data_IF_902274843656
#
_entry.id   IF_902274843656
#
_cell.length_a   1.000
_cell.length_b   1.000
_cell.length_c   1.000
_cell.angle_alpha   90.00
_cell.angle_beta   90.00
_cell.angle_gamma   90.00
#
_symmetry.space_group_name_H-M   'P 1'
#
loop_
_entity.id
_entity.type
_entity.pdbx_description
1 polymer ?
#
# COMPACT_ATOMS: atom_id res chain seq x y z
N UNK A 1 1.30 21.06 17.48
CA UNK A 1 1.46 20.86 18.13
C UNK A 1 2.79 20.72 18.64
N UNK A 2 3.48 21.28 19.58
CA UNK A 2 5.14 21.23 19.56
C UNK A 2 5.20 20.45 20.61
N UNK A 3 6.74 19.86 20.11
CA UNK A 3 7.12 18.39 20.88
C UNK A 3 7.21 19.38 22.27
N UNK A 4 7.50 18.83 23.40
CA UNK A 4 7.70 19.47 24.79
C UNK A 4 9.32 18.88 24.48
N UNK A 5 9.76 19.78 25.22
CA UNK A 5 11.43 19.41 25.58
C UNK A 5 11.25 19.23 26.84
N UNK A 6 12.17 17.77 26.74
CA UNK A 6 12.40 16.69 27.75
C UNK A 6 11.80 16.67 28.88
N UNK A 7 10.94 15.18 29.19
CA UNK A 7 10.82 14.67 30.54
C UNK A 7 8.79 14.21 30.32
N UNK A 8 8.12 12.62 30.65
CA UNK A 8 8.93 12.12 31.44
C UNK A 8 8.95 10.66 30.90
N UNK A 9 9.50 9.43 31.02
CA UNK A 9 9.71 8.37 31.02
C UNK A 9 8.98 7.84 32.29
N UNK A 10 7.35 6.99 32.35
CA UNK A 10 7.38 6.37 33.15
C UNK A 10 6.93 4.94 32.12
N UNK A 11 8.00 4.14 32.10
CA UNK A 11 7.65 2.55 32.05
C UNK A 11 7.79 2.02 33.05
N UNK A 12 6.42 1.67 33.81
CA UNK A 12 6.53 0.73 34.64
C UNK A 12 5.70 -0.69 34.35
N UNK A 13 5.50 -1.62 35.40
CA UNK A 13 6.73 -2.23 35.31
C UNK A 13 6.37 -3.91 34.34
N UNK A 14 6.82 -3.98 33.42
CA UNK A 14 6.88 -5.14 32.93
C UNK A 14 8.38 -5.33 32.36
N UNK A 15 9.14 -6.72 32.52
CA UNK A 15 10.28 -7.33 32.12
C UNK A 15 10.22 -6.72 30.49
N UNK A 16 11.49 -6.12 30.19
CA UNK A 16 12.01 -6.11 28.93
C UNK A 16 12.22 -7.20 28.15
N UNK A 17 11.58 -7.67 27.93
CA UNK A 17 11.33 -9.13 26.53
C UNK A 17 12.22 -8.52 25.03
N UNK A 18 13.59 -8.95 25.28
CA UNK A 18 14.16 -8.75 23.78
C UNK A 18 13.36 -9.52 22.73
N UNK A 19 12.60 -8.66 21.56
CA UNK A 19 11.88 -9.18 20.52
C UNK A 19 13.08 -9.08 19.19
N UNK A 20 12.35 -9.53 18.40
CA UNK A 20 13.01 -9.41 16.94
C UNK A 20 12.35 -7.95 16.51
N UNK A 21 13.17 -6.81 15.80
CA UNK A 21 13.07 -5.62 15.36
C UNK A 21 11.74 -6.09 14.10
N UNK A 22 11.13 -5.59 14.35
CA UNK A 22 9.53 -5.91 12.56
C UNK A 22 9.90 -4.98 11.85
N UNK A 23 11.08 -3.89 12.12
CA UNK A 23 11.27 -2.67 11.05
C UNK A 23 12.50 -3.39 9.94
N UNK A 24 11.89 -3.37 8.54
CA UNK A 24 13.14 -2.98 7.80
C UNK A 24 13.32 -1.84 6.89
N UNK A 25 14.78 -1.23 7.02
CA UNK A 25 14.59 -0.17 6.95
C UNK A 25 16.12 -0.19 6.12
N UNK A 26 16.29 0.93 4.91
CA UNK A 26 16.84 0.55 3.65
C UNK A 26 18.38 0.89 4.02
N UNK A 27 18.65 1.55 5.11
CA UNK A 27 19.99 1.71 5.59
C UNK A 27 20.51 0.27 6.40
N UNK A 28 19.47 -0.33 7.14
CA UNK A 28 19.90 -1.95 7.34
C UNK A 28 19.96 -2.88 6.21
N UNK A 29 21.03 -3.61 6.26
CA UNK A 29 21.21 -4.53 4.98
C UNK A 29 20.65 -5.78 5.39
N UNK A 30 20.91 -6.45 6.87
CA UNK A 30 20.53 -7.81 7.20
C UNK A 30 18.66 -7.89 6.45
N UNK A 31 18.04 -7.51 7.51
CA UNK A 31 16.71 -7.21 7.16
C UNK A 31 16.48 -7.14 5.68
N UNK A 32 17.15 -6.21 4.65
CA UNK A 32 16.43 -6.19 3.76
C UNK A 32 16.88 -7.51 2.72
N UNK A 33 18.14 -8.07 2.95
CA UNK A 33 18.73 -9.38 2.27
C UNK A 33 18.02 -10.68 2.46
N UNK A 34 17.26 -10.35 3.74
CA UNK A 34 15.93 -11.65 4.25
C UNK A 34 14.86 -11.44 3.58
N UNK A 35 14.40 -10.01 3.32
CA UNK A 35 13.14 -9.80 2.35
C UNK A 35 13.56 -9.66 0.79
N UNK A 36 14.98 -9.65 0.38
CA UNK A 36 15.03 -10.36 -0.78
C UNK A 36 14.97 -11.45 -1.16
N UNK A 37 15.30 -12.29 -0.40
CA UNK A 37 15.75 -13.52 -0.62
C UNK A 37 13.94 -13.83 -0.27
N UNK A 38 13.26 -13.48 0.31
CA UNK A 38 12.02 -14.10 0.38
C UNK A 38 10.94 -13.79 -1.36
N UNK A 39 11.45 -12.25 -1.35
CA UNK A 39 10.89 -12.19 -3.11
C UNK A 39 11.48 -13.19 -4.12
N UNK A 40 12.65 -13.10 -4.06
CA UNK A 40 13.22 -14.20 -5.43
C UNK A 40 12.71 -15.12 -5.17
N UNK A 41 12.16 -16.39 -3.94
CA UNK A 41 11.83 -17.39 -3.92
C UNK A 41 12.99 -18.43 -3.50
N UNK A 42 13.07 -18.93 -2.31
CA UNK A 42 14.05 -20.07 -2.47
C UNK A 42 14.00 -21.66 -3.38
N UNK A 43 15.15 -22.08 -3.41
CA UNK A 43 15.04 -23.07 -4.39
C UNK A 43 13.71 -24.17 -3.84
N UNK A 44 13.28 -24.85 -4.90
CA UNK A 44 12.13 -25.67 -4.98
C UNK A 44 10.52 -25.26 -4.42
N UNK A 45 10.83 -23.73 -3.65
CA UNK A 45 9.60 -22.95 -3.56
C UNK A 45 8.92 -22.80 -4.69
N UNK A 46 7.89 -23.32 -5.10
CA UNK A 46 6.90 -22.91 -6.82
C UNK A 46 7.10 -21.24 -6.85
N UNK A 47 5.84 -21.01 -7.88
CA UNK A 47 5.66 -20.09 -8.21
C UNK A 47 5.48 -18.80 -7.53
N UNK A 48 5.96 -17.73 -7.27
CA UNK A 48 5.59 -16.87 -6.13
C UNK A 48 4.30 -15.62 -6.78
N UNK A 49 3.46 -15.48 -5.97
CA UNK A 49 2.56 -14.72 -6.61
C UNK A 49 2.72 -13.45 -5.46
N UNK A 50 2.85 -12.34 -5.73
CA UNK A 50 2.78 -11.34 -4.79
C UNK A 50 1.77 -10.05 -5.75
N UNK A 51 1.00 -9.43 -4.37
CA UNK A 51 0.31 -8.37 -4.23
C UNK A 51 0.47 -7.50 -3.71
N UNK A 52 0.88 -6.24 -4.58
CA UNK A 52 1.41 -4.82 -3.88
C UNK A 52 -0.10 -3.91 -3.83
N UNK A 53 -0.36 -3.50 -2.74
CA UNK A 53 -1.91 -2.49 -2.75
C UNK A 53 -1.81 -1.09 -2.67
N UNK A 54 -1.54 -0.17 -3.32
CA UNK A 54 -1.52 1.30 -3.18
C UNK A 54 -1.96 2.02 -2.71
N UNK A 55 -1.61 3.25 -1.91
CA UNK A 55 -2.56 4.30 -1.56
C UNK A 55 -3.59 4.97 -2.81
N UNK A 56 -4.24 5.44 -1.96
CA UNK A 56 -5.23 5.87 -2.92
C UNK A 56 -6.88 6.68 -2.15
N UNK A 57 -6.81 6.52 -0.57
CA UNK A 57 -7.06 7.19 0.36
C UNK A 57 -8.98 6.30 0.13
N UNK A 58 -9.97 7.38 -0.29
CA UNK A 58 -11.03 7.09 -0.14
C UNK A 58 -11.56 5.52 -1.66
N UNK A 59 -11.12 6.08 -2.58
CA UNK A 59 -10.48 5.04 -3.84
C UNK A 59 -9.72 4.15 -3.53
N UNK A 60 -9.65 3.90 -1.91
CA UNK A 60 -9.13 2.52 -1.37
C UNK A 60 -10.45 1.42 -1.92
N UNK A 61 -11.84 1.92 -2.12
CA UNK A 61 -13.20 1.05 -1.88
C UNK A 61 -13.29 0.12 -3.49
N UNK A 62 -12.91 1.00 -3.92
CA UNK A 62 -12.16 0.44 -5.71
C UNK A 62 -11.32 -1.31 -5.71
N UNK A 63 -10.74 -0.68 -5.04
CA UNK A 63 -9.46 -2.13 -4.58
C UNK A 63 -10.15 -3.59 -4.14
N UNK A 64 -10.67 -2.83 -2.55
CA UNK A 64 -11.65 -4.05 -2.03
C UNK A 64 -12.74 -4.57 -3.09
N UNK A 65 -13.33 -3.87 -3.67
CA UNK A 65 -14.37 -4.19 -4.76
C UNK A 65 -13.51 -4.96 -5.50
N UNK A 66 -12.18 -4.93 -6.47
CA UNK A 66 -11.30 -5.84 -6.85
C UNK A 66 -11.55 -7.28 -6.22
N UNK A 67 -10.72 -6.93 -5.23
CA UNK A 67 -10.59 -8.33 -4.34
C UNK A 67 -11.32 -9.28 -4.27
N UNK A 68 -12.33 -8.78 -3.92
CA UNK A 68 -13.82 -9.74 -3.63
C UNK A 68 -14.55 -10.00 -4.77
N UNK A 69 -14.50 -9.19 -5.68
CA UNK A 69 -15.24 -9.57 -7.35
C UNK A 69 -13.82 -10.74 -7.72
N UNK A 70 -12.76 -10.48 -7.64
CA UNK A 70 -11.92 -11.52 -8.27
C UNK A 70 -11.83 -12.70 -7.51
N UNK A 71 -12.24 -13.15 -6.03
CA UNK A 71 -12.81 -14.27 -5.56
C UNK A 71 -13.81 -14.92 -6.09
N UNK A 72 -14.92 -14.32 -6.44
CA UNK A 72 -16.00 -14.24 -7.04
C UNK A 72 -16.39 -14.90 -8.79
N UNK A 73 -14.98 -14.66 -9.09
CA UNK A 73 -14.27 -15.50 -9.99
C UNK A 73 -13.97 -16.75 -9.93
N UNK A 74 -13.40 -17.05 -9.19
CA UNK A 74 -12.65 -18.27 -8.48
C UNK A 74 -11.01 -18.66 -8.87
N UNK A 75 -10.63 -16.98 -9.66
CA UNK A 75 -9.43 -16.96 -10.75
C UNK A 75 -8.09 -15.94 -9.56
N UNK A 76 -8.30 -15.98 -8.31
CA UNK A 76 -7.52 -14.75 -7.16
C UNK A 76 -7.01 -16.20 -6.72
N UNK A 77 -5.16 -15.98 -6.87
CA UNK A 77 -4.35 -16.47 -6.53
C UNK A 77 -4.02 -16.68 -4.97
N UNK A 78 -3.44 -17.24 -4.27
CA UNK A 78 -2.77 -16.97 -3.26
C UNK A 78 -1.99 -16.33 -3.10
N UNK A 79 -1.86 -15.34 -2.44
CA UNK A 79 -0.16 -14.46 -2.40
C UNK A 79 -0.10 -15.12 -1.21
N UNK A 80 1.54 -15.24 -2.20
CA UNK A 80 2.93 -15.24 -0.92
C UNK A 80 3.62 -14.39 -0.22
N UNK A 81 3.19 -13.14 -1.06
CA UNK A 81 3.76 -11.93 -0.37
C UNK A 81 2.77 -10.44 -0.51
N UNK A 82 2.01 -10.24 0.32
CA UNK A 82 1.24 -9.23 0.45
C UNK A 82 1.57 -7.52 0.90
N UNK A 83 1.77 -6.58 -0.17
CA UNK A 83 1.97 -5.29 0.77
C UNK A 83 1.18 -4.36 0.28
N UNK A 84 0.80 -3.39 1.43
CA UNK A 84 0.12 -2.13 1.75
C UNK A 84 0.88 -0.91 2.05
N UNK A 85 0.27 -0.07 0.94
CA UNK A 85 0.46 1.52 1.64
C UNK A 85 -0.70 1.89 1.89
N UNK A 86 -0.77 3.14 2.98
CA UNK A 86 -2.12 4.06 2.59
C UNK A 86 -3.11 3.18 2.48
N UNK A 87 -4.67 3.45 2.10
CA UNK A 87 -5.47 2.85 2.05
C UNK A 87 -5.17 1.23 1.60
N UNK A 88 -4.15 0.79 1.08
CA UNK A 88 -3.77 -0.30 0.82
C UNK A 88 -3.26 -0.99 2.06
N UNK A 89 -2.59 -0.68 2.95
CA UNK A 89 -2.27 -1.48 4.13
C UNK A 89 -3.38 -1.58 5.11
N UNK A 90 -4.58 -0.76 5.22
CA UNK A 90 -5.97 -1.25 5.94
C UNK A 90 -6.37 -2.84 4.83
N UNK A 91 -6.58 -2.53 3.49
CA UNK A 91 -6.67 -3.60 2.97
C UNK A 91 -6.32 -5.13 3.19
N UNK A 92 -4.71 -4.70 2.99
CA UNK A 92 -3.55 -5.45 3.04
C UNK A 92 -3.62 -6.76 4.28
N UNK A 93 -4.24 -6.67 5.30
CA UNK A 93 -4.17 -7.49 6.50
C UNK A 93 -5.87 -8.87 5.70
N UNK A 94 -6.82 -8.44 5.44
CA UNK A 94 -7.78 -9.23 4.55
C UNK A 94 -7.17 -9.73 3.34
N UNK A 95 -6.63 -8.98 2.55
CA UNK A 95 -6.47 -9.37 1.44
C UNK A 95 -4.93 -10.66 1.46
N UNK A 96 -4.27 -10.35 2.33
CA UNK A 96 -3.60 -11.18 2.62
C UNK A 96 -4.12 -12.65 3.62
N UNK A 97 -5.63 -12.86 4.56
CA UNK A 97 -5.82 -13.85 4.93
C UNK A 97 -6.80 -14.43 3.83
N UNK A 98 -6.60 -13.29 3.13
CA UNK A 98 -7.67 -14.30 1.41
C UNK A 98 -9.15 -14.46 1.56
N UNK A 99 -9.72 -15.27 0.60
CA UNK A 99 -11.06 -15.13 0.66
C UNK A 99 -12.41 -15.17 1.84
N UNK A 100 -11.83 -16.52 3.11
CA UNK A 100 -12.33 -16.38 4.58
C UNK A 100 -12.93 -14.82 5.02
N UNK A 101 -12.02 -13.85 4.22
CA UNK A 101 -12.05 -12.34 5.02
C UNK A 101 -12.67 -11.96 3.91
N UNK A 102 -13.05 -11.92 3.01
CA UNK A 102 -13.64 -11.04 2.06
C UNK A 102 -14.95 -10.36 2.70
N UNK A 103 -15.20 -10.63 3.69
CA UNK A 103 -16.95 -10.64 4.23
C UNK A 103 -16.51 -9.21 5.02
N UNK A 104 -15.38 -8.97 5.63
CA UNK A 104 -14.71 -7.75 6.53
C UNK A 104 -13.97 -6.85 5.37
N UNK A 105 -13.39 -7.27 4.80
CA UNK A 105 -12.61 -6.56 3.91
C UNK A 105 -13.79 -5.75 2.79
N UNK A 106 -15.14 -6.42 2.50
CA UNK A 106 -16.33 -5.58 2.13
C UNK A 106 -16.60 -4.61 3.30
N UNK A 107 -17.20 -5.34 4.59
CA UNK A 107 -17.70 -4.45 5.50
C UNK A 107 -17.13 -2.88 5.81
N UNK A 108 -15.54 -3.47 5.64
CA UNK A 108 -14.77 -1.78 6.06
C UNK A 108 -14.60 -0.88 5.00
N UNK A 109 -15.34 -1.25 3.97
CA UNK A 109 -15.55 -0.62 2.49
C UNK A 109 -16.46 0.03 1.50
N UNK A 110 -17.36 -1.05 2.11
CA UNK A 110 -18.78 -0.98 1.28
C UNK A 110 -19.96 -1.15 2.26
N UNK A 111 -19.96 -2.64 3.29
CA UNK A 111 -20.95 -2.06 4.88
C UNK A 111 -21.30 -0.94 5.16
N UNK A 112 -22.24 0.04 4.81
CA UNK A 112 -23.12 0.77 5.57
C UNK A 112 -23.57 0.49 6.91
N UNK A 113 -22.80 -0.42 7.59
CA UNK A 113 -23.21 -0.30 9.13
C UNK A 113 -23.52 1.10 9.43
N UNK A 114 -24.82 1.32 9.76
CA UNK A 114 -24.78 2.29 10.90
C UNK A 114 -23.58 3.33 11.70
N UNK A 115 -22.77 2.36 11.95
CA UNK A 115 -21.81 2.85 13.01
C UNK A 115 -20.13 2.88 12.01
N UNK A 116 -20.35 2.39 10.74
CA UNK A 116 -19.21 2.33 9.96
C UNK A 116 -19.29 3.32 8.76
N UNK A 117 -20.75 3.61 8.60
CA UNK A 117 -20.91 5.00 7.82
C UNK A 117 -20.57 6.24 8.71
N UNK A 118 -20.92 6.15 10.22
CA UNK A 118 -20.95 7.02 10.80
C UNK A 118 -19.04 7.35 11.15
N UNK A 119 -18.44 6.67 10.92
CA UNK A 119 -16.96 6.36 11.03
C UNK A 119 -16.11 7.41 9.75
N UNK A 120 -16.72 6.66 8.69
CA UNK A 120 -16.35 7.43 7.18
C UNK A 120 -16.64 8.48 7.08
N UNK A 121 -18.38 8.63 7.55
CA UNK A 121 -18.30 10.32 7.50
C UNK A 121 -18.62 11.30 8.33
N UNK A 122 -17.60 10.98 9.67
CA UNK A 122 -16.65 11.56 10.61
C UNK A 122 -15.60 11.98 9.53
N UNK A 123 -15.33 11.32 8.69
CA UNK A 123 -14.01 11.58 7.91
C UNK A 123 -14.26 12.96 6.94
N UNK A 124 -15.39 12.35 6.19
CA UNK A 124 -16.13 13.39 5.01
C UNK A 124 -16.76 15.11 5.74
N UNK A 125 -17.37 15.04 6.96
CA UNK A 125 -17.93 16.17 7.45
C UNK A 125 -16.89 16.99 8.13
N UNK A 126 -15.76 16.30 8.26
CA UNK A 126 -14.13 17.32 9.08
C UNK A 126 -13.70 18.33 7.36
N UNK A 127 -14.34 17.78 6.49
CA UNK A 127 -13.66 18.62 5.40
C UNK A 127 -13.33 20.12 5.09
N UNK A 128 -13.63 20.77 6.77
CA UNK A 128 -12.77 22.21 6.22
C UNK A 128 -12.09 22.62 7.26
N UNK A 129 -11.20 23.65 6.53
CA UNK A 129 -9.76 23.56 7.11
C UNK A 129 -8.89 23.64 8.48
N UNK A 130 -9.57 22.74 9.51
CA UNK A 130 -8.86 22.64 10.86
C UNK A 130 -9.00 21.16 11.06
N UNK A 131 -8.03 20.40 11.06
CA UNK A 131 -7.35 19.22 11.58
C UNK A 131 -8.63 18.37 11.55
N UNK A 132 -8.19 17.36 10.88
CA UNK A 132 -9.36 15.75 11.19
C UNK A 132 -8.72 15.42 11.73
N UNK A 133 -9.62 14.57 12.85
CA UNK A 133 -9.48 13.71 13.79
C UNK A 133 -9.25 12.78 13.59
N UNK A 134 -7.68 12.44 14.08
CA UNK A 134 -6.89 11.08 14.14
C UNK A 134 -8.05 9.88 14.38
N UNK A 135 -8.78 10.51 15.54
CA UNK A 135 -9.87 9.38 16.17
C UNK A 135 -10.89 8.84 15.34
N UNK A 136 -10.80 9.20 14.29
CA UNK A 136 -12.11 8.50 13.33
C UNK A 136 -10.89 7.40 12.83
N UNK A 137 -9.83 7.93 12.15
CA UNK A 137 -9.19 7.05 11.41
C UNK A 137 -8.82 6.10 12.07
N UNK A 138 -8.53 5.74 13.85
CA UNK A 138 -7.88 5.24 14.74
C UNK A 138 -9.01 4.26 15.25
N UNK A 139 -10.26 4.84 15.11
CA UNK A 139 -11.73 3.92 15.90
C UNK A 139 -12.12 2.92 14.15
N UNK A 140 -11.60 3.12 13.43
CA UNK A 140 -11.92 2.53 12.26
C UNK A 140 -10.78 1.18 11.94
N UNK A 141 -9.58 1.32 12.44
CA UNK A 141 -8.57 0.47 12.82
C UNK A 141 -8.60 -0.45 14.03
N UNK A 142 -9.21 0.31 14.70
CA UNK A 142 -9.47 -0.25 16.38
C UNK A 142 -10.48 -1.60 16.05
N UNK A 143 -11.45 -1.54 15.22
CA UNK A 143 -12.92 -2.44 14.59
C UNK A 143 -12.17 -3.05 14.26
N UNK A 144 -11.64 -3.16 13.55
CA UNK A 144 -10.98 -3.89 12.36
C UNK A 144 -10.04 -4.91 12.71
N UNK A 145 -9.36 -4.41 13.64
CA UNK A 145 -7.92 -4.86 13.98
C UNK A 145 -8.40 -5.79 15.50
N UNK A 146 -8.81 -7.11 15.48
CA UNK A 146 -8.61 -7.60 16.55
C UNK A 146 -7.33 -8.84 17.30
N UNK A 147 -7.73 -9.04 17.95
CA UNK A 147 -6.64 -10.58 18.66
C UNK A 147 -6.73 -11.64 17.45
N UNK A 148 -7.95 -11.87 17.05
CA UNK A 148 -8.36 -12.69 16.12
C UNK A 148 -8.03 -12.76 14.41
N UNK A 149 -7.69 -11.31 14.06
CA UNK A 149 -6.83 -11.20 13.02
C UNK A 149 -5.51 -11.62 13.01
N UNK A 150 -4.91 -10.72 14.49
CA UNK A 150 -3.70 -10.99 14.73
C UNK A 150 -3.53 -12.55 14.67
N UNK A 151 -4.34 -13.52 15.32
CA UNK A 151 -3.91 -14.96 15.44
C UNK A 151 -3.57 -15.57 13.79
N UNK A 152 -4.72 -15.18 13.02
CA UNK A 152 -4.38 -15.60 11.97
C UNK A 152 -3.80 -15.11 10.84
N UNK A 153 -3.22 -13.94 10.93
CA UNK A 153 -1.99 -13.50 10.58
C UNK A 153 -0.41 -14.47 11.24
N UNK A 154 -0.15 -14.26 12.11
CA UNK A 154 0.55 -15.38 12.90
C UNK A 154 0.49 -16.90 12.11
N UNK A 155 -0.57 -17.37 11.88
CA UNK A 155 -0.62 -18.70 11.58
C UNK A 155 0.19 -18.73 10.19
N UNK A 156 -0.44 -17.66 9.03
CA UNK A 156 -0.18 -17.33 7.96
C UNK A 156 1.15 -16.89 7.82
N UNK A 157 1.88 -16.66 8.71
CA UNK A 157 3.19 -16.02 8.71
C UNK A 157 4.31 -16.84 8.79
N UNK A 158 3.75 -18.33 9.83
CA UNK A 158 4.42 -19.19 9.83
C UNK A 158 4.41 -20.39 8.73
N UNK A 159 3.58 -20.25 8.38
CA UNK A 159 3.48 -21.01 6.42
C UNK A 159 4.21 -20.03 5.61
N UNK A 160 5.13 -19.62 6.06
CA UNK A 160 6.06 -18.66 5.07
C UNK A 160 5.81 -17.41 4.20
N UNK A 161 4.52 -17.00 4.65
CA UNK A 161 3.70 -16.12 3.46
C UNK A 161 4.14 -14.65 4.37
N UNK A 162 4.23 -13.74 3.17
CA UNK A 162 4.92 -12.22 4.40
C UNK A 162 3.90 -11.45 3.91
N UNK A 163 3.39 -10.16 5.15
CA UNK A 163 2.59 -8.84 5.19
C UNK A 163 3.15 -7.91 5.34
N UNK A 164 3.36 -7.00 4.64
CA UNK A 164 4.58 -5.93 4.63
C UNK A 164 3.47 -4.63 4.14
N UNK A 165 3.76 -4.05 5.52
CA UNK A 165 2.96 -2.48 5.45
C UNK A 165 4.20 -1.16 5.09
N UNK A 166 4.16 0.09 4.46
CA UNK A 166 4.99 1.00 4.60
C UNK A 166 4.74 1.97 4.89
N UNK A 167 5.23 2.70 5.97
CA UNK A 167 5.26 3.71 6.33
C UNK A 167 6.23 5.09 6.24
N UNK A 168 6.44 6.57 5.91
CA UNK A 168 6.69 7.61 6.13
C UNK A 168 7.46 7.85 7.56
N UNK A 169 8.89 7.73 7.35
CA UNK A 169 9.55 8.43 8.49
C UNK A 169 9.88 9.69 8.13
N UNK A 170 9.10 10.67 8.50
CA UNK A 170 9.15 12.19 8.71
C UNK A 170 10.61 12.65 9.57
N UNK A 171 11.51 12.12 10.07
CA UNK A 171 12.51 12.63 11.50
C UNK A 171 13.71 12.34 10.21
N UNK A 172 13.51 11.52 9.55
CA UNK A 172 14.98 10.51 8.81
C UNK A 172 14.81 10.66 7.03
N UNK A 173 13.15 10.71 6.94
CA UNK A 173 12.79 11.18 5.43
C UNK A 173 12.78 9.78 4.94
N UNK A 174 12.68 8.53 5.33
CA UNK A 174 12.52 7.19 4.55
C UNK A 174 11.47 6.44 4.96
N UNK A 175 11.57 6.02 4.07
CA UNK A 175 10.46 4.65 4.03
C UNK A 175 10.88 3.32 5.07
N UNK A 176 10.18 3.01 5.91
CA UNK A 176 9.93 2.21 7.16
C UNK A 176 8.90 1.04 6.85
N UNK A 177 9.45 -0.01 6.54
CA UNK A 177 8.39 -1.40 5.89
C UNK A 177 8.43 -2.16 7.24
N UNK A 178 7.16 -2.11 7.68
CA UNK A 178 6.94 -3.23 8.85
C UNK A 178 6.28 -4.39 8.31
N UNK A 179 7.38 -5.54 9.06
CA UNK A 179 6.58 -7.10 8.86
C UNK A 179 5.35 -7.47 9.49
N UNK A 180 4.40 -7.44 9.42
CA UNK A 180 3.02 -7.25 10.02
C UNK A 180 3.06 -8.52 10.48
N UNK A 181 3.37 -9.59 10.33
CA UNK A 181 3.49 -11.09 10.07
C UNK A 181 4.29 -11.58 11.74
N UNK A 182 5.71 -10.67 11.52
CA UNK A 182 6.57 -10.97 13.10
C UNK A 182 5.77 -9.75 14.27
N UNK A 183 4.97 -8.50 13.89
CA UNK A 183 4.30 -8.09 14.73
C UNK A 183 2.85 -8.55 15.37
N UNK A 184 1.75 -9.67 14.61
CA UNK A 184 1.60 -10.01 14.93
C UNK A 184 1.57 -11.70 15.76
N UNK A 185 3.05 -12.59 14.91
CA UNK A 185 3.26 -13.62 16.27
C UNK A 185 4.13 -12.86 17.69
N UNK A 186 4.80 -11.85 17.49
CA UNK A 186 5.06 -11.26 18.92
C UNK A 186 3.67 -11.32 19.58
N UNK A 187 2.43 -10.98 19.25
CA UNK A 187 1.26 -10.84 19.75
C UNK A 187 1.26 -10.08 21.48
N UNK A 188 -0.05 -10.58 22.17
CA UNK A 188 0.17 -9.46 23.27
C UNK A 188 -0.89 -7.96 23.16
N UNK A 189 -0.77 -7.51 24.05
CA UNK A 189 -1.47 -6.02 24.11
C UNK A 189 -0.38 -5.10 23.03
N UNK A 190 0.56 -5.33 23.51
CA UNK A 190 1.59 -4.25 22.11
C UNK A 190 2.00 -4.73 21.48
N UNK A 191 1.59 -5.62 20.84
CA UNK A 191 1.70 -6.27 19.75
C UNK A 191 0.57 -5.62 18.52
N UNK A 192 -0.09 -6.06 19.51
CA UNK A 192 -2.00 -5.36 18.91
C UNK A 192 -1.68 -3.90 18.91
N UNK A 193 -1.66 -2.97 20.03
CA UNK A 193 -0.93 -1.89 19.76
C UNK A 193 -0.06 -1.38 18.26
N UNK A 194 1.13 -1.86 18.72
CA UNK A 194 1.88 -1.86 17.29
C UNK A 194 1.08 -2.45 15.91
N UNK A 195 0.74 -3.17 15.83
CA UNK A 195 -0.10 -3.46 14.72
C UNK A 195 -0.81 -2.01 14.12
N UNK A 196 -1.59 -1.66 14.75
CA UNK A 196 -2.53 -0.72 15.20
C UNK A 196 -2.15 0.69 14.59
N UNK A 197 -0.98 1.24 15.32
CA UNK A 197 -0.45 2.44 15.24
C UNK A 197 0.22 2.27 13.72
N UNK A 198 1.02 1.13 13.20
CA UNK A 198 1.38 0.81 11.68
C UNK A 198 0.45 1.46 10.60
N UNK A 199 -0.78 0.63 11.16
CA UNK A 199 -1.68 0.72 9.79
C UNK A 199 -2.53 2.34 10.23
N UNK A 200 -2.65 2.65 11.13
CA UNK A 200 -3.21 4.35 11.58
C UNK A 200 -2.14 4.96 10.92
N UNK A 201 -0.63 4.77 11.21
CA UNK A 201 0.37 5.86 10.47
C UNK A 201 0.34 5.66 8.66
N UNK A 202 0.56 4.39 8.46
CA UNK A 202 0.38 4.02 7.06
C UNK A 202 -0.25 4.95 6.17
N UNK A 203 -2.28 5.09 6.63
CA UNK A 203 -3.06 5.54 6.15
C UNK A 203 -3.27 7.23 6.44
N UNK A 204 -2.16 8.10 7.25
CA UNK A 204 -2.13 9.40 8.25
C UNK A 204 -1.54 10.48 6.68
N UNK A 205 -2.48 10.44 5.49
CA UNK A 205 -1.35 11.37 4.61
C UNK A 205 -1.35 12.71 5.33
N UNK A 206 -0.25 13.37 4.90
CA UNK A 206 0.19 14.60 5.28
C UNK A 206 -1.21 15.83 4.54
N UNK A 207 -1.10 17.10 5.73
CA UNK A 207 -2.13 17.86 5.56
C UNK A 207 -3.47 17.33 5.78
N UNK A 208 -3.89 16.02 6.05
CA UNK A 208 -5.49 15.76 6.23
C UNK A 208 -5.07 15.05 7.57
N UNK A 209 -4.59 13.95 8.23
CA UNK A 209 -4.33 13.74 9.29
C UNK A 209 -3.24 13.87 9.73
N UNK A 210 -2.82 13.87 11.29
CA UNK A 210 -1.75 13.96 11.90
C UNK A 210 -0.93 12.89 11.95
N UNK A 211 0.32 13.47 11.93
CA UNK A 211 1.24 11.96 12.21
C UNK A 211 0.79 10.87 13.59
N UNK A 212 1.44 9.18 13.48
CA UNK A 212 1.55 8.74 14.24
C UNK A 212 3.16 8.92 14.74
N UNK A 213 3.31 8.38 16.40
CA UNK A 213 4.60 8.25 16.70
C UNK A 213 4.55 7.03 17.32
N UNK A 214 5.43 6.14 16.67
CA UNK A 214 5.75 4.96 17.33
C UNK A 214 7.14 4.77 17.72
N UNK A 215 7.41 4.60 18.70
CA UNK A 215 8.31 4.45 19.63
C UNK A 215 10.07 3.35 19.00
N UNK A 216 10.72 3.86 18.86
CA UNK A 216 12.09 3.50 17.98
C UNK A 216 13.17 3.36 19.16
N UNK A 217 14.52 3.25 18.66
CA UNK A 217 15.53 3.16 19.33
C UNK A 217 17.00 4.24 18.38
N UNK A 218 17.18 5.05 19.18
CA UNK A 218 18.43 5.88 18.56
C UNK A 218 19.85 5.11 18.59
N UNK A 219 20.77 5.80 18.16
CA UNK A 219 21.71 4.65 17.41
C UNK A 219 22.83 4.69 18.68
N UNK A 220 22.87 5.53 19.93
CA UNK A 220 22.93 5.70 21.41
C UNK A 220 21.93 4.64 22.20
N UNK A 221 21.01 3.81 21.99
CA UNK A 221 20.57 3.09 22.61
C UNK A 221 19.51 3.48 23.31
N UNK A 222 18.66 5.07 23.34
CA UNK A 222 17.38 5.49 23.79
C UNK A 222 16.35 5.42 23.21
N UNK A 223 15.38 5.05 23.64
CA UNK A 223 14.04 4.89 23.26
C UNK A 223 13.75 6.20 22.83
N UNK A 224 13.50 6.13 21.43
CA UNK A 224 12.98 7.68 20.70
C UNK A 224 11.39 7.25 20.67
N UNK A 225 11.01 8.41 19.66
CA UNK A 225 9.13 8.66 19.58
C UNK A 225 9.76 9.02 18.00
N UNK A 226 9.53 8.40 17.15
CA UNK A 226 9.75 8.50 15.48
C UNK A 226 8.36 8.73 14.41
N UNK A 227 8.84 9.65 14.07
CA UNK A 227 7.23 10.64 13.69
C UNK A 227 6.60 9.59 12.16
N UNK A 228 5.64 8.87 12.07
CA UNK A 228 5.68 8.45 10.65
C UNK A 228 4.45 8.53 10.61
N UNK A 229 3.95 8.72 8.96
CA UNK A 229 2.86 9.35 8.59
C UNK A 229 3.08 7.95 7.22
N UNK A 230 1.73 8.46 6.38
CA UNK A 230 1.67 7.79 5.22
C UNK A 230 2.96 7.49 4.08
N UNK A 231 3.19 6.33 3.97
CA UNK A 231 3.88 5.54 2.82
C UNK A 231 4.12 6.00 1.46
N UNK A 232 2.70 6.45 0.85
CA UNK A 232 2.56 7.32 -0.39
C UNK A 232 3.09 8.15 -0.14
N UNK A 233 4.00 9.17 0.25
CA UNK A 233 4.37 10.31 0.35
C UNK A 233 6.19 9.77 -0.35
N UNK A 234 6.53 8.73 -0.51
CA UNK A 234 7.82 8.26 -0.68
C UNK A 234 7.35 7.16 -2.03
N UNK A 235 6.35 5.90 -1.70
CA UNK A 235 6.47 4.94 -1.90
C UNK A 235 5.32 4.64 -2.35
N UNK A 236 4.42 4.95 -4.09
CA UNK A 236 3.11 4.79 -3.92
C UNK A 236 2.57 3.10 -3.70
N UNK A 237 3.55 2.28 -4.15
CA UNK A 237 3.06 0.91 -3.43
C UNK A 237 4.25 0.35 -3.48
N UNK A 238 4.36 -1.02 -2.63
CA UNK A 238 5.23 -1.69 -2.56
C UNK A 238 5.73 -3.15 -3.05
N UNK A 239 5.70 -3.74 -4.31
CA UNK A 239 6.09 -3.99 -4.88
C UNK A 239 7.34 -5.28 -4.53
N UNK A 240 8.21 -4.20 -5.57
CA UNK A 240 9.93 -4.98 -5.38
C UNK A 240 10.54 -4.34 -4.20
N UNK A 241 10.96 -4.24 -3.32
CA UNK A 241 11.85 -3.08 -2.88
C UNK A 241 13.00 -2.26 -3.79
N UNK A 242 13.46 -1.29 -3.62
CA UNK A 242 14.25 -0.36 -4.11
C UNK A 242 15.94 -0.79 -4.49
N UNK A 243 16.39 -1.61 -3.89
CA UNK A 243 17.49 -2.50 -3.17
C UNK A 243 17.99 -3.50 -4.41
N UNK A 244 16.33 -3.83 -5.25
CA UNK A 244 16.16 -5.14 -5.46
C UNK A 244 15.89 -4.59 -7.01
N UNK A 245 15.51 -3.20 -7.78
CA UNK A 245 14.96 -2.85 -8.53
C UNK A 245 15.88 -3.25 -9.99
N UNK A 246 17.43 -2.98 -9.33
CA UNK A 246 18.31 -3.81 -10.67
C UNK A 246 18.70 -5.04 -10.70
N UNK A 247 18.14 -5.85 -9.99
CA UNK A 247 18.47 -6.83 -9.20
C UNK A 247 17.88 -8.19 -11.10
N UNK A 248 18.83 -9.03 -11.41
CA UNK A 248 18.84 -9.83 -12.43
C UNK A 248 18.45 -11.75 -11.46
N UNK A 249 17.79 -12.36 -12.11
CA UNK A 249 17.53 -13.72 -11.60
C UNK A 249 19.25 -14.13 -12.45
N UNK A 250 19.35 -15.33 -11.23
CA UNK A 250 20.49 -16.09 -11.98
C UNK A 250 20.34 -17.45 -13.10
N UNK A 251 21.16 -16.98 -13.58
CA UNK A 251 21.18 -17.94 -15.03
C UNK A 251 20.48 -19.60 -14.28
N UNK A 252 19.92 -20.10 -15.22
CA UNK A 252 19.86 -21.93 -14.44
C UNK A 252 18.45 -21.58 -13.49
N UNK A 253 18.16 -20.65 -12.58
CA UNK A 253 17.16 -20.38 -11.30
C UNK A 253 15.93 -21.12 -12.38
N UNK A 254 14.96 -21.95 -12.08
CA UNK A 254 13.80 -22.77 -11.83
C UNK A 254 12.82 -21.76 -11.56
N UNK A 255 12.58 -20.48 -12.33
CA UNK A 255 11.67 -19.55 -12.12
C UNK A 255 10.45 -19.23 -13.01
N UNK A 256 9.06 -19.00 -12.60
CA UNK A 256 7.83 -18.19 -12.77
C UNK A 256 7.16 -17.65 -11.73
N UNK A 257 6.41 -17.15 -12.25
CA UNK A 257 5.48 -16.00 -10.68
C UNK A 257 4.90 -15.03 -11.34
N UNK A 258 4.15 -14.33 -10.57
CA UNK A 258 2.99 -12.88 -10.79
C UNK A 258 3.22 -11.81 -9.93
N UNK A 259 3.47 -10.59 -10.14
CA UNK A 259 3.49 -9.70 -9.66
C UNK A 259 2.20 -8.89 -10.00
N UNK A 260 1.04 -8.21 -9.10
CA UNK A 260 -0.10 -7.84 -9.16
C UNK A 260 -0.24 -6.66 -8.03
N UNK A 261 -0.29 -5.51 -9.26
CA UNK A 261 -0.50 -4.06 -8.92
C UNK A 261 -1.76 -3.53 -8.82
N UNK A 262 -2.11 -3.44 -7.55
CA UNK A 262 -3.62 -3.11 -7.34
C UNK A 262 -3.51 -1.05 -7.22
N UNK A 263 -3.54 -0.75 -8.43
CA UNK A 263 -3.64 0.86 -7.81
C UNK A 263 -5.31 1.57 -7.48
N UNK A 264 -5.38 1.83 -6.23
CA UNK A 264 -6.49 2.58 -5.81
C UNK A 264 -6.53 3.77 -6.59
N UNK A 265 -5.98 4.67 -7.52
CA UNK A 265 -6.27 6.03 -8.02
C UNK A 265 -5.98 5.49 -9.75
N UNK A 266 -6.34 6.94 -9.93
CA UNK A 266 -6.27 7.00 -11.64
C UNK A 266 -5.05 7.04 -12.08
N UNK A 267 -4.26 6.36 -13.70
CA UNK A 267 -3.32 6.46 -13.59
C UNK A 267 -2.87 7.72 -14.96
N UNK A 268 -4.34 7.79 -15.68
CA UNK A 268 -4.38 9.28 -16.47
C UNK A 268 -3.76 10.37 -16.20
N UNK A 269 -3.69 11.09 -17.52
CA UNK A 269 -3.54 12.78 -17.02
C UNK A 269 -4.81 13.13 -17.28
N UNK A 270 -4.99 14.44 -16.61
CA UNK A 270 -6.43 14.85 -16.53
C UNK A 270 -6.04 16.16 -16.56
N UNK A 271 -6.33 16.39 -17.86
CA UNK A 271 -6.85 17.89 -17.97
C UNK A 271 -8.02 18.76 -17.71
N UNK A 272 -7.06 19.89 -17.06
CA UNK A 272 -7.97 20.50 -15.77
C UNK A 272 -7.58 21.98 -15.79
N UNK A 273 -8.19 23.35 -15.79
CA UNK A 273 -7.36 24.55 -14.95
C UNK A 273 -7.84 24.46 -14.17
N UNK A 274 -6.80 24.70 -13.23
CA UNK A 274 -6.52 24.76 -11.75
C UNK A 274 -6.57 26.34 -11.31
N UNK A 275 -7.50 26.21 -10.04
CA UNK A 275 -7.76 27.86 -9.72
C UNK A 275 -6.74 28.51 -9.07
N UNK A 276 -6.41 29.53 -9.43
CA UNK A 276 -5.31 30.25 -8.68
C UNK A 276 -5.06 30.22 -7.36
N UNK A 277 -5.86 29.37 -6.52
CA UNK A 277 -5.86 29.86 -4.77
C UNK A 277 -4.69 28.71 -4.33
N UNK A 278 -3.99 28.93 -3.87
CA UNK A 278 -3.08 28.30 -3.31
C UNK A 278 -3.54 26.67 -2.78
N UNK A 279 -4.27 26.48 -1.85
CA UNK A 279 -4.91 25.20 -1.32
C UNK A 279 -5.12 24.08 -3.21
N UNK A 280 -6.00 24.43 -3.76
CA UNK A 280 -6.17 24.35 -5.29
C UNK A 280 -4.76 23.63 -5.88
N UNK A 281 -4.28 24.88 -6.09
CA UNK A 281 -2.42 24.71 -6.44
C UNK A 281 -1.57 23.14 -5.64
N UNK A 282 -1.82 23.11 -4.06
CA UNK A 282 -1.41 22.51 -3.57
C UNK A 282 -1.72 20.54 -3.58
N UNK A 283 -3.35 20.75 -3.72
CA UNK A 283 -3.77 19.40 -4.02
C UNK A 283 -3.68 19.04 -5.60
N UNK A 284 -3.63 20.00 -6.55
CA UNK A 284 -3.07 19.34 -7.85
C UNK A 284 -1.57 18.88 -8.01
N UNK A 285 -0.93 19.79 -7.59
CA UNK A 285 0.67 19.25 -7.55
C UNK A 285 0.58 17.96 -6.77
N UNK A 286 0.25 17.91 -5.96
CA UNK A 286 0.26 16.50 -5.15
C UNK A 286 -0.76 15.48 -5.80
N UNK A 287 -1.25 16.12 -6.60
CA UNK A 287 -2.37 15.12 -7.64
C UNK A 287 -1.95 14.12 -8.93
N UNK A 288 -0.98 15.23 -9.24
CA UNK A 288 0.13 15.14 -10.74
C UNK A 288 1.20 14.61 -10.19
N UNK A 289 2.18 14.78 -9.04
CA UNK A 289 3.35 14.45 -8.51
C UNK A 289 2.72 12.70 -8.03
N UNK A 290 1.75 12.61 -7.25
CA UNK A 290 1.43 10.80 -6.90
C UNK A 290 1.34 10.36 -8.04
N UNK A 291 0.52 10.99 -8.96
CA UNK A 291 0.48 10.08 -10.39
C UNK A 291 1.63 9.95 -11.12
N UNK A 292 2.69 10.99 -11.62
CA UNK A 292 3.87 10.95 -12.22
C UNK A 292 4.63 9.63 -11.43
N UNK A 293 4.54 9.48 -9.88
CA UNK A 293 5.57 8.88 -8.93
C UNK A 293 4.87 7.72 -9.42
N UNK A 294 3.97 7.46 -9.16
CA UNK A 294 2.90 5.71 -9.20
C UNK A 294 3.63 5.01 -10.71
N UNK A 295 3.32 5.91 -12.01
CA UNK A 295 3.86 5.62 -13.03
C UNK A 295 5.18 5.18 -13.34
N UNK A 296 6.27 5.57 -12.66
CA UNK A 296 7.35 5.89 -12.68
C UNK A 296 7.78 4.11 -11.91
N UNK A 297 7.02 3.62 -10.69
CA UNK A 297 7.24 2.83 -9.77
C UNK A 297 6.46 2.03 -10.60
N UNK A 298 5.68 1.85 -11.42
CA UNK A 298 4.92 0.90 -12.31
C UNK A 298 5.79 0.39 -13.15
N UNK A 299 6.97 1.56 -14.09
CA UNK A 299 7.73 0.96 -15.35
C UNK A 299 8.85 0.46 -14.24
N UNK A 300 9.23 0.66 -13.36
CA UNK A 300 10.60 0.08 -12.94
C UNK A 300 10.23 -0.99 -12.61
N UNK A 301 9.10 -1.37 -11.95
CA UNK A 301 8.57 -2.84 -11.49
C UNK A 301 8.35 -3.77 -13.16
N UNK A 302 7.98 -3.37 -13.47
CA UNK A 302 7.65 -3.91 -14.93
C UNK A 302 8.91 -4.22 -15.95
N UNK A 303 9.75 -3.74 -15.56
CA UNK A 303 10.84 -4.00 -16.27
C UNK A 303 12.29 -4.71 -15.37
N UNK A 304 11.55 -4.78 -13.93
CA UNK A 304 12.00 -5.97 -13.33
C UNK A 304 11.76 -7.27 -13.45
N UNK A 305 10.05 -7.13 -14.09
CA UNK A 305 9.09 -7.88 -13.69
C UNK A 305 9.69 -9.06 -15.25
N UNK A 306 9.64 -8.16 -16.07
CA UNK A 306 10.19 -8.58 -17.44
C UNK A 306 11.29 -9.23 -17.76
N UNK A 307 12.68 -8.23 -17.00
CA UNK A 307 13.97 -9.08 -16.54
C UNK A 307 14.15 -10.39 -15.68
N UNK A 308 13.15 -10.34 -15.22
CA UNK A 308 12.99 -11.76 -14.44
C UNK A 308 12.05 -12.98 -14.22
N UNK A 309 11.75 -12.56 -15.76
CA UNK A 309 10.98 -13.55 -16.53
C UNK A 309 8.95 -13.45 -15.51
N UNK A 310 8.87 -12.75 -14.90
CA UNK A 310 7.65 -12.89 -14.24
C UNK A 310 6.57 -12.15 -14.58
N UNK A 311 5.29 -12.75 -14.51
CA UNK A 311 4.25 -11.66 -14.73
C UNK A 311 3.65 -10.29 -14.27
N UNK A 312 3.61 -9.43 -15.33
CA UNK A 312 3.24 -8.11 -14.60
C UNK A 312 2.02 -7.96 -14.72
N UNK A 313 1.03 -7.71 -13.66
CA UNK A 313 -0.48 -7.34 -13.99
C UNK A 313 -0.96 -6.27 -13.54
N UNK A 314 -1.37 -5.08 -13.95
CA UNK A 314 -1.75 -4.18 -12.94
C UNK A 314 -3.74 -4.01 -13.15
N UNK A 315 -4.43 -3.68 -11.95
CA UNK A 315 -5.26 -3.23 -12.14
C UNK A 315 -5.17 -1.61 -11.22
N UNK A 316 -6.06 -0.92 -12.18
CA UNK A 316 -6.22 0.55 -11.95
C UNK A 316 -7.69 0.59 -11.56
N UNK A 317 -8.42 2.25 -10.93
CA UNK A 317 -9.28 2.54 -10.98
C UNK A 317 -9.40 3.42 -12.76
N UNK A 318 -10.48 2.99 -13.15
CA UNK A 318 -10.57 3.60 -14.86
C UNK A 318 -10.64 5.02 -14.97
N UNK A 319 -10.35 5.67 -15.58
CA UNK A 319 -9.79 6.88 -15.72
C UNK A 319 -11.01 7.95 -16.12
N UNK A 320 -11.81 7.29 -16.46
CA UNK A 320 -13.91 7.82 -17.09
C UNK A 320 -14.49 7.51 -15.28
N UNK A 321 -14.04 7.16 -14.82
CA UNK A 321 -14.59 6.59 -13.78
C UNK A 321 -15.03 7.86 -12.94
N UNK A 322 -15.94 8.25 -11.68
CA UNK A 322 -16.25 9.16 -10.97
C UNK A 322 -14.93 8.84 -9.56
N UNK A 323 -13.67 9.35 -9.68
CA UNK A 323 -12.77 8.78 -8.27
C UNK A 323 -12.22 9.89 -8.04
N UNK A 324 -12.36 10.57 -6.75
CA UNK A 324 -12.08 11.00 -5.87
C UNK A 324 -11.39 10.89 -5.00
N UNK A 325 -9.98 10.74 -4.44
CA UNK A 325 -9.20 10.28 -2.92
C UNK A 325 -9.99 10.62 -1.56
N UNK A 326 -10.32 11.94 -1.43
CA UNK A 326 -10.60 12.77 -0.63
C UNK A 326 -12.42 12.46 -0.28
N UNK A 327 -13.18 12.05 -1.08
CA UNK A 327 -14.56 11.96 -1.20
C UNK A 327 -14.91 10.60 0.24
N UNK A 328 -14.60 10.76 1.23
CA UNK A 328 -15.36 9.67 1.82
C UNK A 328 -16.92 9.03 2.29
N UNK A 329 -17.23 9.54 1.21
CA UNK A 329 -19.16 9.62 1.30
C UNK A 329 -19.53 8.10 0.81
N UNK A 330 -20.64 7.21 1.64
CA UNK A 330 -20.62 5.92 1.57
C UNK A 330 -20.96 6.12 -0.20
N UNK A 331 -21.98 7.06 -0.51
CA UNK A 331 -22.36 6.29 -1.99
C UNK A 331 -21.12 6.66 -2.86
N UNK A 332 -19.81 7.61 -2.35
CA UNK A 332 -19.06 7.50 -4.05
C UNK A 332 -17.91 5.93 -3.61
N UNK A 333 -18.03 6.00 -2.39
CA UNK A 333 -17.22 5.03 -1.52
C UNK A 333 -17.70 3.28 -2.30
N UNK A 334 -19.36 3.21 -2.01
CA UNK A 334 -19.85 2.01 -2.67
C UNK A 334 -20.16 2.29 -4.32
N UNK A 335 -20.06 3.20 -4.76
CA UNK A 335 -20.40 3.63 -6.22
C UNK A 335 -18.45 2.67 -6.61
N UNK A 336 -17.48 2.84 -5.99
CA UNK A 336 -16.19 2.39 -6.31
C UNK A 336 -16.03 0.85 -6.29
N UNK A 337 -16.80 0.22 -5.19
CA UNK A 337 -16.62 -0.85 -4.36
C UNK A 337 -17.17 -1.65 -5.46
N UNK A 338 -18.30 -1.06 -6.07
CA UNK A 338 -19.60 -1.95 -6.83
C UNK A 338 -18.81 -2.34 -8.30
N UNK A 339 -18.23 -1.30 -9.02
CA UNK A 339 -17.17 -0.79 -9.93
C UNK A 339 -16.28 -2.06 -9.69
N UNK A 340 -15.19 -1.92 -8.72
CA UNK A 340 -14.53 -2.64 -8.79
C UNK A 340 -14.76 -4.65 -8.98
N UNK A 341 -15.76 -4.57 -7.38
CA UNK A 341 -16.32 -5.72 -7.76
C UNK A 341 -16.57 -6.18 -9.03
N UNK A 342 -17.01 -5.67 -9.94
CA UNK A 342 -17.83 -5.98 -11.26
C UNK A 342 -16.42 -6.22 -12.01
N UNK A 343 -15.62 -5.79 -12.23
CA UNK A 343 -14.71 -5.79 -13.02
C UNK A 343 -13.77 -6.56 -12.48
N UNK A 344 -13.29 -7.19 -11.32
CA UNK A 344 -13.09 -8.40 -10.51
C UNK A 344 -13.09 -9.83 -11.10
N UNK A 345 -14.93 -9.65 -10.93
CA UNK A 345 -15.77 -10.59 -11.23
C UNK A 345 -15.36 -11.17 -13.08
N UNK A 346 -15.71 -10.10 -13.53
CA UNK A 346 -15.84 -10.59 -15.11
C UNK A 346 -14.08 -10.83 -15.61
N UNK A 347 -13.45 -10.32 -14.53
CA UNK A 347 -11.45 -10.52 -15.55
C UNK A 347 -11.26 -9.31 -16.47
N UNK A 348 -12.10 -8.11 -15.99
CA UNK A 348 -11.85 -6.72 -16.64
C UNK A 348 -10.81 -5.97 -15.83
N UNK A 349 -10.66 -6.35 -14.59
CA UNK A 349 -9.77 -5.37 -13.86
C UNK A 349 -8.11 -5.46 -13.97
N UNK A 350 -7.64 -6.85 -14.34
CA UNK A 350 -6.40 -7.11 -14.67
C UNK A 350 -5.78 -6.81 -16.12
N UNK A 351 -4.89 -5.87 -16.38
CA UNK A 351 -4.15 -5.97 -17.57
C UNK A 351 -2.50 -6.18 -17.39
N UNK A 352 -2.30 -6.04 -19.10
CA UNK A 352 -0.56 -5.70 -18.88
C UNK A 352 -0.08 -4.21 -18.78
N UNK A 353 0.54 -4.16 -18.45
CA UNK A 353 0.85 -2.42 -18.01
C UNK A 353 1.91 -1.86 -19.60
N UNK A 354 0.85 -1.04 -19.94
CA UNK A 354 1.83 -0.20 -21.18
C UNK A 354 2.03 0.71 -20.85
N UNK A 355 3.51 1.18 -20.98
CA UNK A 355 3.39 2.70 -20.62
C UNK A 355 2.41 3.83 -21.56
N UNK A 356 2.29 4.82 -21.13
CA UNK A 356 1.14 5.70 -21.57
C UNK A 356 1.93 6.33 -22.81
N UNK A 357 3.38 6.35 -23.10
CA UNK A 357 3.79 6.61 -24.52
C UNK A 357 3.65 5.74 -25.47
N UNK A 358 3.68 4.65 -25.27
CA UNK A 358 3.30 3.27 -26.17
C UNK A 358 1.83 3.38 -26.88
N UNK A 359 0.96 3.53 -26.10
CA UNK A 359 -0.48 3.83 -26.37
C UNK A 359 -0.44 5.11 -27.11
N UNK A 360 0.28 6.33 -27.03
CA UNK A 360 -0.19 7.27 -28.11
C UNK A 360 0.84 7.31 -29.36
N UNK A 361 1.98 6.26 -29.19
CA UNK A 361 2.47 5.55 -30.43
C UNK A 361 1.55 4.85 -31.30
N UNK A 362 0.70 4.10 -30.55
CA UNK A 362 0.10 3.25 -30.93
C UNK A 362 -1.07 3.50 -32.09
N UNK A 363 -1.76 4.86 -30.99
CA UNK A 363 -2.66 5.43 -31.52
C UNK A 363 -2.61 6.26 -32.62
N UNK A 364 -1.27 7.13 -33.11
CA UNK A 364 -0.73 7.85 -33.89
C UNK A 364 0.04 7.73 -34.82
N UNK A 365 -0.02 6.36 -35.15
CA UNK A 365 0.35 5.77 -36.36
C UNK A 365 1.65 5.92 -36.91
N UNK A 366 2.75 6.02 -35.78
CA UNK A 366 4.09 7.10 -36.01
C UNK A 366 5.28 6.52 -37.16
N UNK A 367 5.05 6.36 -38.41
CA UNK A 367 5.96 6.15 -39.01
C UNK A 367 7.75 5.73 -38.25
N UNK A 368 8.46 5.26 -38.39
CA UNK A 368 9.84 4.89 -37.22
C UNK A 368 10.52 5.59 -39.08
N UNK A 369 11.34 7.05 -38.79
CA UNK A 369 11.66 7.69 -39.92
C UNK A 369 13.18 6.74 -40.06
N UNK A 370 14.11 5.87 -40.62
CA UNK A 370 15.08 5.36 -40.49
C UNK A 370 16.15 6.35 -40.91
N UNK A 371 17.14 6.32 -40.08
CA UNK A 371 18.19 7.30 -40.08
C UNK A 371 18.95 7.18 -41.37
N UNK A 372 19.15 8.41 -42.66
CA UNK A 372 20.14 8.28 -43.87
C UNK A 372 21.17 7.51 -43.56
N UNK A 373 22.06 7.02 -44.81
CA UNK A 373 22.71 6.51 -44.58
C UNK A 373 23.63 7.27 -44.39
N UNK A 374 25.02 7.09 -43.63
CA UNK A 374 25.77 7.97 -43.45
C UNK A 374 27.19 7.86 -45.01
N UNK A 375 27.11 9.43 -45.27
CA UNK A 375 28.11 9.34 -46.80
C UNK A 375 29.22 9.33 -45.89
N UNK A 376 30.05 8.61 -47.13
CA UNK A 376 31.32 8.31 -47.14
C UNK A 376 32.40 8.97 -47.82
#
# INVERSE_FOLDING_TARGET
MARPPEGVVRVAPGAVIPTVDPRIVASDAAPVRLLERQIMGEQGQGPTAILALSGGGANGAYGAGVLVGWTQSGRRPDFRIVTGVSTGALAAPFAFLGSSWDPQLAAAYSDGGAKDILAWRQLATFASPSLYSSSALRKLVDKAVTPQLLAAIAVEHDKGRRLLVATTNLDSEETVIWDMGLIAKQGGEQGLKLFKDVLTASASIPGVFPPVLIAGRAKDGRIIQEMHVDGGVNTPFLAVPESLVLWSRPVGAVGGGSIYVLVNGQLGRRDAVTAGRLTAILKRSYDSGSKASTRAHLAANAAFAQRNGLAFRVAAVPDEAQANSLDFSDTAMRRLFDLGREQGRTGKAWGDWKPAEAEKAAAAGIIVIDAPPARR
#
